data_IF_850002238145
#
_entry.id   IF_850002238145
#
_cell.length_a   1.000
_cell.length_b   1.000
_cell.length_c   1.000
_cell.angle_alpha   90.00
_cell.angle_beta   90.00
_cell.angle_gamma   90.00
#
_symmetry.space_group_name_H-M   'P 1'
#
loop_
_entity.id
_entity.type
_entity.pdbx_description
1 polymer ?
#
# COMPACT_ATOMS: atom_id res chain seq x y z
N UNK A 1 -23.93 -25.35 -1.65
CA UNK A 1 -22.27 -25.71 -1.48
C UNK A 1 -21.88 -25.35 -0.48
N UNK A 2 -21.59 -25.53 0.22
CA UNK A 2 -20.92 -25.73 2.10
C UNK A 2 -19.94 -24.80 2.16
N UNK A 3 -20.36 -23.64 2.78
CA UNK A 3 -18.56 -22.64 3.00
C UNK A 3 -18.27 -22.84 4.64
N UNK A 4 -18.82 -23.46 5.56
CA UNK A 4 -17.45 -23.32 6.44
C UNK A 4 -16.21 -23.85 6.48
N UNK A 5 -15.39 -24.23 5.16
CA UNK A 5 -14.11 -25.10 5.29
C UNK A 5 -13.57 -23.16 4.48
N UNK A 6 -14.77 -22.33 3.95
CA UNK A 6 -13.42 -21.18 3.46
C UNK A 6 -13.05 -20.07 4.68
N UNK A 7 -13.13 -20.84 5.45
CA UNK A 7 -12.08 -19.62 7.10
C UNK A 7 -11.00 -20.15 7.14
N UNK A 8 -10.13 -19.07 6.48
CA UNK A 8 -8.61 -19.21 6.57
C UNK A 8 -8.55 -18.69 8.01
N UNK A 9 -7.57 -18.96 8.31
CA UNK A 9 -6.76 -18.70 9.87
C UNK A 9 -5.68 -18.09 9.65
N UNK A 10 -5.97 -16.82 10.06
CA UNK A 10 -4.71 -15.79 10.36
C UNK A 10 -3.85 -15.95 11.32
N UNK A 11 -3.43 -16.90 11.16
CA UNK A 11 -2.27 -16.90 12.20
C UNK A 11 -1.26 -16.77 11.82
N UNK A 12 -1.00 -15.76 11.04
CA UNK A 12 0.45 -14.56 10.08
C UNK A 12 1.11 -13.58 11.11
N UNK A 13 2.38 -13.54 11.31
CA UNK A 13 3.07 -13.17 12.38
C UNK A 13 2.70 -12.14 12.84
N UNK A 14 2.56 -11.95 14.50
CA UNK A 14 2.44 -11.07 14.88
C UNK A 14 2.95 -9.41 14.98
N UNK A 15 2.61 -8.45 14.76
CA UNK A 15 2.98 -6.91 14.83
C UNK A 15 3.34 -6.64 16.23
N UNK A 16 4.11 -6.07 16.39
CA UNK A 16 4.51 -5.49 18.19
C UNK A 16 5.06 -3.71 17.89
N UNK A 17 4.09 -3.22 18.66
CA UNK A 17 4.71 -1.86 18.94
C UNK A 17 6.21 -1.40 19.03
N UNK A 18 7.02 -2.40 19.74
CA UNK A 18 8.41 -2.72 19.86
C UNK A 18 9.20 -2.94 18.66
N UNK A 19 8.29 -3.56 17.87
CA UNK A 19 9.03 -3.90 16.64
C UNK A 19 9.05 -2.88 15.19
N UNK A 20 8.47 -1.83 15.38
CA UNK A 20 7.94 -0.78 14.67
C UNK A 20 8.81 0.20 14.84
N UNK A 21 8.97 1.05 16.56
CA UNK A 21 9.61 1.58 16.69
C UNK A 21 9.35 3.33 16.13
N UNK A 22 10.20 4.10 16.29
CA UNK A 22 9.97 5.43 16.39
C UNK A 22 10.15 6.34 15.01
N UNK A 23 9.85 5.32 14.17
CA UNK A 23 9.67 5.87 12.76
C UNK A 23 9.51 5.18 11.74
N UNK A 24 7.90 5.30 11.60
CA UNK A 24 7.24 4.94 10.25
C UNK A 24 7.60 4.34 9.07
N UNK A 25 8.47 5.47 8.44
CA UNK A 25 8.92 5.06 7.19
C UNK A 25 9.95 4.20 7.24
N UNK A 26 11.24 4.27 8.59
CA UNK A 26 11.73 3.20 8.06
C UNK A 26 11.13 1.74 8.44
N UNK A 27 9.72 1.52 9.15
CA UNK A 27 9.01 0.54 9.47
C UNK A 27 8.37 0.16 7.92
N UNK A 28 8.15 1.00 7.33
CA UNK A 28 7.48 1.24 6.10
C UNK A 28 8.10 0.82 4.64
N UNK A 29 9.81 0.92 5.09
CA UNK A 29 10.86 0.69 3.81
C UNK A 29 11.03 -0.86 4.20
N UNK A 30 11.15 -1.19 5.91
CA UNK A 30 11.24 -2.38 6.22
C UNK A 30 10.37 -3.91 5.31
N UNK A 31 8.71 -3.60 5.64
CA UNK A 31 7.56 -4.18 4.78
C UNK A 31 8.03 -4.03 3.18
N UNK A 32 8.27 -3.12 2.61
CA UNK A 32 8.07 -2.76 1.17
C UNK A 32 9.41 -4.01 0.84
N UNK A 33 10.52 -4.48 1.48
CA UNK A 33 11.63 -5.02 1.28
C UNK A 33 10.92 -6.74 1.70
N UNK A 34 10.05 -6.72 2.55
CA UNK A 34 9.46 -8.22 2.71
C UNK A 34 8.73 -8.50 1.59
N UNK A 35 7.81 -7.63 0.86
CA UNK A 35 6.81 -7.59 0.08
C UNK A 35 7.59 -7.65 -1.19
N UNK A 36 8.59 -7.27 -1.22
CA UNK A 36 9.18 -7.02 -2.85
C UNK A 36 9.71 -8.63 -2.97
N UNK A 37 10.18 -9.84 -1.83
CA UNK A 37 11.45 -10.66 -1.71
C UNK A 37 10.14 -11.82 -1.65
N UNK A 38 8.57 -11.61 -1.70
CA UNK A 38 7.85 -12.94 -1.37
C UNK A 38 7.14 -13.41 -2.67
N UNK A 39 7.30 -14.18 -3.01
CA UNK A 39 6.96 -14.76 -4.33
C UNK A 39 5.53 -14.45 -4.50
N UNK A 40 4.94 -14.60 -3.06
CA UNK A 40 2.86 -14.20 -2.81
C UNK A 40 2.55 -13.11 -3.48
N UNK A 41 3.66 -11.79 -3.69
CA UNK A 41 3.65 -10.49 -4.33
C UNK A 41 3.91 -10.15 -5.59
N UNK A 42 2.85 -10.10 -6.01
CA UNK A 42 3.26 -9.65 -8.13
C UNK A 42 3.78 -8.15 -8.21
N UNK A 43 3.00 -7.60 -7.54
CA UNK A 43 3.53 -5.86 -7.88
C UNK A 43 3.35 -5.39 -6.37
N UNK A 44 4.47 -5.54 -5.58
CA UNK A 44 4.99 -5.15 -4.41
C UNK A 44 4.60 -3.17 -4.50
N UNK A 45 4.69 -2.78 -5.34
CA UNK A 45 4.79 -1.39 -5.79
C UNK A 45 3.61 -1.05 -6.24
N UNK A 46 2.12 -1.61 -6.25
CA UNK A 46 1.16 -1.28 -6.67
C UNK A 46 0.73 -1.07 -5.30
N UNK A 47 -0.11 0.49 -5.42
CA UNK A 47 -0.99 1.04 -4.94
C UNK A 47 -2.20 1.58 -5.20
N UNK A 48 -3.26 1.88 -4.22
CA UNK A 48 -4.63 2.53 -4.61
C UNK A 48 -4.43 3.77 -3.92
N UNK A 49 -4.54 4.75 -4.96
CA UNK A 49 -4.42 6.37 -4.67
C UNK A 49 -5.99 6.52 -4.59
N UNK A 50 -6.72 7.31 -3.68
CA UNK A 50 -8.00 8.02 -3.51
C UNK A 50 -7.73 9.75 -3.36
N UNK A 51 -8.43 10.61 -4.50
CA UNK A 51 -8.02 11.42 -4.41
C UNK A 51 -9.95 11.98 -4.28
N UNK A 52 -10.13 13.86 -4.12
CA UNK A 52 -11.16 14.19 -3.71
C UNK A 52 -11.25 15.42 -4.62
N UNK A 53 -12.52 15.67 -5.27
CA UNK A 53 -12.58 16.86 -6.32
C UNK A 53 -14.22 16.93 -5.93
N UNK A 54 -14.48 18.15 -5.35
CA UNK A 54 -15.87 18.37 -4.64
C UNK A 54 -16.22 17.78 -3.96
N UNK A 55 -15.70 17.22 -3.10
CA UNK A 55 -15.77 15.89 -1.34
C UNK A 55 -16.43 14.45 -2.47
N UNK A 56 -16.39 14.53 -3.89
CA UNK A 56 -16.57 13.21 -4.50
C UNK A 56 -15.26 12.35 -4.56
N UNK A 57 -14.99 11.29 -3.84
CA UNK A 57 -13.88 10.55 -3.88
C UNK A 57 -13.76 9.48 -5.21
N UNK A 58 -12.31 9.82 -5.86
CA UNK A 58 -11.93 8.90 -6.82
C UNK A 58 -10.66 7.75 -6.17
N UNK A 59 -10.78 6.44 -6.32
CA UNK A 59 -9.22 5.89 -6.45
C UNK A 59 -9.07 5.05 -7.53
N UNK A 60 -7.77 4.46 -7.44
CA UNK A 60 -7.31 4.36 -9.10
C UNK A 60 -5.66 3.35 -8.50
N UNK A 61 -5.46 2.58 -8.61
CA UNK A 61 -3.89 1.68 -8.98
C UNK A 61 -3.20 2.49 -9.79
N UNK A 62 -1.80 3.09 -8.84
CA UNK A 62 -0.93 3.60 -9.39
C UNK A 62 0.84 3.15 -9.02
N UNK A 63 1.26 2.96 -9.50
CA UNK A 63 2.74 2.63 -9.21
C UNK A 63 3.58 3.60 -7.94
N UNK A 64 4.09 3.17 -6.90
CA UNK A 64 4.89 3.86 -6.40
C UNK A 64 6.10 3.29 -7.17
N UNK A 65 6.94 5.12 -7.37
CA UNK A 65 8.32 4.35 -8.14
C UNK A 65 9.45 5.02 -6.88
N UNK A 66 9.28 6.26 -5.68
CA UNK A 66 10.51 6.01 -5.01
C UNK A 66 9.67 6.28 -3.34
N UNK A 67 10.71 6.13 -2.65
CA UNK A 67 10.16 6.17 -0.65
C UNK A 67 11.20 7.06 -0.95
N UNK A 68 10.87 8.30 0.06
CA UNK A 68 11.72 9.20 0.60
C UNK A 68 11.50 9.29 1.74
N UNK A 69 12.39 10.08 2.68
CA UNK A 69 11.78 10.05 4.13
C UNK A 69 10.78 10.79 4.52
N UNK A 70 10.19 11.40 4.02
CA UNK A 70 8.91 11.95 4.10
C UNK A 70 7.69 12.43 3.31
N UNK A 71 8.23 11.20 2.16
CA UNK A 71 7.24 10.80 0.71
C UNK A 71 7.21 9.70 0.51
N UNK A 72 5.91 9.33 -0.39
CA UNK A 72 6.04 8.65 -1.09
C UNK A 72 5.61 9.16 -2.78
N UNK A 73 6.50 8.89 -3.79
CA UNK A 73 6.62 9.41 -4.76
C UNK A 73 5.78 8.67 -6.14
N UNK A 74 5.10 9.12 -6.99
CA UNK A 74 4.83 8.30 -8.27
C UNK A 74 4.11 9.71 -9.09
N UNK A 75 4.23 8.53 -10.72
CA UNK A 75 3.87 9.34 -11.63
C UNK A 75 2.27 9.25 -12.14
N UNK A 76 2.03 10.53 -12.54
CA UNK A 76 0.53 10.65 -13.36
C UNK A 76 0.62 11.63 -14.64
N UNK A 77 -0.57 11.73 -15.27
CA UNK A 77 -0.88 12.51 -15.85
C UNK A 77 -1.58 13.62 -15.68
N UNK A 78 -0.97 14.87 -15.04
CA UNK A 78 -2.08 16.16 -14.84
C UNK A 78 -2.86 16.48 -15.32
N UNK A 79 -3.50 16.13 -16.60
CA UNK A 79 -4.80 16.24 -17.02
C UNK A 79 -5.96 15.57 -16.72
N UNK A 80 -5.15 14.79 -16.00
CA UNK A 80 -6.53 13.03 -15.53
C UNK A 80 -7.35 13.56 -14.26
N UNK A 81 -8.16 12.75 -14.00
CA UNK A 81 -9.35 13.38 -12.81
C UNK A 81 -8.03 13.27 -11.56
N UNK A 82 -7.76 12.56 -11.13
CA UNK A 82 -6.62 12.66 -9.92
C UNK A 82 -5.63 13.61 -9.82
N UNK A 83 -5.32 14.28 -11.30
CA UNK A 83 -3.75 15.20 -11.01
C UNK A 83 -5.06 16.50 -10.46
N UNK A 84 -6.16 16.45 -11.39
CA UNK A 84 -7.03 18.05 -11.18
C UNK A 84 -7.85 18.23 -9.74
N UNK A 85 -7.97 16.50 -8.92
CA UNK A 85 -8.59 16.58 -8.49
C UNK A 85 -7.48 17.47 -6.64
#
# INVERSE_FOLDING_TARGET
>A
MKLFNHRKFYDRDSLSIDEIGDNPMNFFKKWFKDAEKSDEIIESNAMTISTSDNNIPSSRVVLLKEIRDRSLIFFTNYQSKKGKA
#
